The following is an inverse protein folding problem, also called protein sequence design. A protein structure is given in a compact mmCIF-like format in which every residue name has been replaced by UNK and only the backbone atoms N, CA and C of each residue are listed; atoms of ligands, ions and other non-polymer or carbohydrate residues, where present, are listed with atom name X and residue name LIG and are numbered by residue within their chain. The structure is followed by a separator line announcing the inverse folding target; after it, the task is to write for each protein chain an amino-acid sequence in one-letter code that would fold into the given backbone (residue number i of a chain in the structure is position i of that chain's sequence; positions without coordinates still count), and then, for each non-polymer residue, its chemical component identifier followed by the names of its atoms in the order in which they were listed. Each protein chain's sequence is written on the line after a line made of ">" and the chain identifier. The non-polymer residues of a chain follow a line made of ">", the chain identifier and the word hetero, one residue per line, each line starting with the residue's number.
data_IF_133689313252
#
_entry.id   IF_133689313252
#
_cell.length_a   1.000
_cell.length_b   1.000
_cell.length_c   1.000
_cell.angle_alpha   90.00
_cell.angle_beta   90.00
_cell.angle_gamma   90.00
#
_symmetry.space_group_name_H-M   'P 1'
#
loop_
_entity.id
_entity.type
_entity.pdbx_description
1 polymer ?
#
# COMPACT_ATOMS: atom_id res chain seq x y z
N UNK A 1 0.17 19.36 -9.41
CA UNK A 1 0.68 18.67 -8.14
C UNK A 1 0.49 17.40 -8.73
N UNK A 2 0.73 16.25 -8.36
CA UNK A 2 0.48 14.91 -8.81
C UNK A 2 0.97 13.65 -7.34
N UNK A 3 -0.44 12.84 -7.29
CA UNK A 3 0.05 11.79 -6.29
C UNK A 3 -0.03 10.17 -6.60
N UNK A 4 0.61 9.41 -6.33
CA UNK A 4 0.25 8.10 -6.53
C UNK A 4 0.23 7.44 -4.96
N UNK A 5 -1.07 6.63 -4.76
CA UNK A 5 -1.35 5.93 -3.51
C UNK A 5 -1.45 4.73 -3.97
N UNK A 6 -1.31 3.54 -3.12
CA UNK A 6 -1.79 1.96 -3.17
C UNK A 6 -2.55 1.96 -1.64
N UNK A 7 -3.65 0.98 -2.39
CA UNK A 7 -4.49 0.68 -0.44
C UNK A 7 -4.86 -0.60 -0.87
N UNK A 8 -3.92 -1.20 0.12
CA UNK A 8 -4.28 -2.69 0.19
C UNK A 8 -5.10 -2.73 1.96
N UNK A 9 -6.21 -3.84 1.26
CA UNK A 9 -6.97 -4.75 2.30
C UNK A 9 -6.79 -5.81 2.79
N UNK A 10 -6.82 -6.61 3.58
CA UNK A 10 -6.84 -7.75 4.12
C UNK A 10 -7.91 -7.81 5.16
N UNK A 11 -8.53 -8.98 4.85
CA UNK A 11 -9.30 -9.83 6.22
C UNK A 11 -9.59 -11.08 6.50
N UNK A 12 -9.25 -11.42 7.59
CA UNK A 12 -9.20 -12.70 8.11
C UNK A 12 -9.71 -14.20 7.90
N UNK A 13 -11.34 -13.04 8.21
CA UNK A 13 -12.11 -14.61 7.86
C UNK A 13 -13.31 -13.45 6.81
N UNK A 14 -12.82 -13.44 5.63
CA UNK A 14 -14.14 -13.25 4.52
C UNK A 14 -15.18 -13.89 4.27
N UNK A 15 -16.41 -12.83 4.21
CA UNK A 15 -17.62 -13.58 3.52
C UNK A 15 -17.50 -14.29 2.24
N UNK A 16 -18.48 -14.92 1.74
CA UNK A 16 -18.94 -14.98 0.42
C UNK A 16 -18.43 -14.50 -0.31
N UNK A 17 -18.08 -13.98 -1.35
CA UNK A 17 -17.59 -13.25 -2.64
C UNK A 17 -16.41 -11.89 -2.16
N UNK A 18 -16.22 -11.95 -0.84
CA UNK A 18 -15.08 -10.94 -0.64
C UNK A 18 -13.68 -11.61 -0.53
N UNK A 19 -12.72 -10.88 -1.21
CA UNK A 19 -11.59 -11.51 -1.88
C UNK A 19 -10.89 -10.72 -0.57
N UNK A 20 -9.91 -12.49 -0.18
CA UNK A 20 -8.98 -12.10 1.38
C UNK A 20 -8.28 -11.25 1.59
N UNK A 21 -8.02 -10.48 0.40
CA UNK A 21 -6.79 -9.34 0.09
C UNK A 21 -7.27 -8.96 -1.22
N UNK A 22 -7.15 -7.61 -1.20
CA UNK A 22 -7.11 -7.08 -2.59
C UNK A 22 -6.32 -5.25 -2.33
N UNK A 23 -5.17 -5.18 -3.42
CA UNK A 23 -4.71 -4.11 -3.74
C UNK A 23 -5.21 -3.18 -5.11
N UNK A 24 -5.16 -1.82 -5.07
CA UNK A 24 -5.72 -1.00 -5.41
C UNK A 24 -4.44 0.13 -5.70
N UNK A 25 -4.03 0.32 -6.73
CA UNK A 25 -3.33 1.67 -7.10
C UNK A 25 -4.10 3.17 -7.60
N UNK A 26 -3.61 3.99 -6.96
CA UNK A 26 -4.29 5.24 -7.89
C UNK A 26 -3.23 6.53 -8.22
N UNK A 27 -3.60 6.90 -9.11
CA UNK A 27 -2.82 8.07 -9.61
C UNK A 27 -3.71 9.42 -10.01
N UNK A 28 -3.69 10.43 -8.53
CA UNK A 28 -4.78 11.73 -8.76
C UNK A 28 -5.76 11.47 -8.83
N UNK A 29 -6.17 10.12 -7.65
CA UNK A 29 -7.48 9.73 -7.20
C UNK A 29 -8.40 8.47 -8.80
N UNK A 30 -7.88 8.70 -9.83
CA UNK A 30 -8.26 8.03 -10.75
C UNK A 30 -7.52 5.84 -10.45
N UNK A 31 -8.28 5.33 -10.47
CA UNK A 31 -7.75 3.70 -10.39
C UNK A 31 -6.95 3.75 -11.67
N UNK A 32 -5.27 2.97 -11.16
CA UNK A 32 -4.60 2.77 -12.45
C UNK A 32 -4.33 0.79 -12.24
N UNK A 33 -4.39 0.81 -11.04
CA UNK A 33 -3.70 -1.24 -10.83
C UNK A 33 -5.12 -1.56 -10.50
N UNK A 34 -5.00 -2.84 -10.37
CA UNK A 34 -6.29 -3.66 -9.20
C UNK A 34 -5.72 -4.92 -9.28
N UNK A 35 -5.25 -5.82 -7.94
CA UNK A 35 -5.28 -6.52 -7.72
C UNK A 35 -6.13 -7.38 -6.78
N UNK A 36 -6.94 -8.51 -6.44
CA UNK A 36 -7.62 -9.74 -5.86
C UNK A 36 -7.09 -10.82 -5.38
N UNK A 37 -7.72 -11.20 -4.22
CA UNK A 37 -6.75 -12.46 -3.95
C UNK A 37 -7.96 -14.27 -4.94
N UNK A 38 -8.98 -13.75 -5.44
CA UNK A 38 -9.84 -14.71 -5.93
C UNK A 38 -9.06 -15.03 -7.45
N UNK A 39 -8.68 -13.88 -8.38
CA UNK A 39 -7.97 -14.07 -9.44
C UNK A 39 -6.56 -14.40 -9.07
N UNK A 40 -5.99 -13.75 -8.45
CA UNK A 40 -4.47 -13.52 -7.79
C UNK A 40 -3.40 -12.94 -8.68
N UNK A 41 -4.23 -12.02 -9.67
CA UNK A 41 -3.24 -11.07 -10.92
C UNK A 41 -3.43 -10.26 -10.42
N UNK A 42 -2.44 -8.96 -10.79
CA UNK A 42 -2.38 -7.66 -11.26
C UNK A 42 -3.33 -7.52 -12.81
N UNK A 43 -4.33 -6.30 -12.58
CA UNK A 43 -4.54 -5.96 -13.86
C UNK A 43 -4.55 -4.66 -13.79
N UNK A 44 -4.28 -3.56 -15.23
CA UNK A 44 -4.27 -2.61 -15.44
C UNK A 44 -5.93 -2.04 -15.41
N UNK A 45 -6.55 -1.05 -14.73
CA UNK A 45 -7.80 -0.40 -14.52
C UNK A 45 -7.87 1.12 -15.28
N UNK A 46 -7.21 1.31 -16.19
CA UNK A 46 -6.84 2.51 -16.62
C UNK A 46 -6.21 2.13 -18.38
N UNK A 47 -6.70 2.49 -19.88
CA UNK A 47 -6.70 2.25 -20.36
C UNK A 47 -4.66 2.74 -21.26
N UNK A 48 -4.56 4.08 -20.41
CA UNK A 48 -3.57 4.69 -20.15
C UNK A 48 -2.12 3.49 -19.96
N UNK A 49 -2.71 2.88 -18.82
CA UNK A 49 -1.57 2.09 -18.41
C UNK A 49 -0.96 0.74 -19.23
N UNK A 50 -2.21 0.33 -19.52
CA UNK A 50 -2.57 -1.25 -20.38
C UNK A 50 -1.74 -0.68 -21.75
N UNK A 51 -1.78 0.72 -22.31
CA UNK A 51 -1.02 0.85 -23.63
C UNK A 51 0.50 1.19 -23.36
N UNK A 52 0.70 1.28 -22.26
CA UNK A 52 2.55 1.94 -22.08
C UNK A 52 2.95 0.93 -20.90
N UNK A 53 2.41 -0.22 -20.53
CA UNK A 53 3.24 -1.13 -19.79
C UNK A 53 2.80 -2.63 -20.21
N UNK A 54 4.10 -3.58 -19.91
CA UNK A 54 3.87 -4.63 -21.00
C UNK A 54 3.65 -5.83 -20.14
N UNK A 55 3.66 -7.14 -20.03
CA UNK A 55 3.15 -8.34 -19.43
C UNK A 55 4.34 -8.12 -18.46
N UNK A 56 5.81 -8.22 -18.14
CA UNK A 56 6.73 -8.42 -17.98
C UNK A 56 5.91 -7.32 -16.54
N UNK A 57 5.93 -5.78 -16.42
CA UNK A 57 5.48 -5.51 -15.46
C UNK A 57 4.57 -6.00 -14.89
N UNK A 58 3.65 -6.20 -15.18
CA UNK A 58 2.20 -7.10 -14.69
C UNK A 58 2.59 -7.80 -13.95
N UNK A 59 3.25 -9.10 -14.45
CA UNK A 59 3.80 -10.53 -13.68
C UNK A 59 4.62 -9.95 -12.57
N UNK A 60 5.83 -9.07 -12.76
CA UNK A 60 6.46 -8.46 -11.66
C UNK A 60 5.25 -8.02 -10.51
N UNK A 61 4.24 -6.98 -10.61
CA UNK A 61 3.32 -6.38 -9.75
C UNK A 61 2.61 -7.73 -8.96
N UNK A 62 2.60 -8.67 -9.83
CA UNK A 62 1.45 -10.19 -9.16
C UNK A 62 2.11 -10.26 -8.12
N UNK A 63 3.65 -10.56 -8.61
CA UNK A 63 4.69 -11.56 -7.36
C UNK A 63 4.32 -10.64 -6.29
N UNK A 64 4.55 -8.96 -6.58
CA UNK A 64 4.73 -8.34 -5.33
C UNK A 64 3.48 -8.66 -4.27
N UNK A 65 1.89 -8.06 -4.90
CA UNK A 65 1.26 -8.42 -4.31
C UNK A 65 0.52 -9.85 -3.83
N UNK A 66 1.08 -11.04 -3.94
CA UNK A 66 0.94 -12.47 -4.10
C UNK A 66 2.11 -12.21 -2.68
N UNK A 67 3.10 -12.22 -2.20
CA UNK A 67 3.49 -11.89 -1.60
C UNK A 67 3.60 -11.26 -0.51
N UNK A 68 2.61 -9.53 -0.45
CA UNK A 68 2.14 -8.66 0.23
C UNK A 68 0.76 -9.70 0.62
N UNK A 69 0.47 -10.56 0.19
CA UNK A 69 -1.13 -11.28 0.75
C UNK A 69 -0.64 -12.00 1.28
N UNK A 70 0.42 -12.88 1.79
CA UNK A 70 0.81 -13.94 2.28
C UNK A 70 1.18 -13.11 3.64
N UNK A 71 1.75 -12.03 3.65
CA UNK A 71 2.50 -11.24 4.53
C UNK A 71 1.39 -10.55 5.51
N UNK A 72 0.63 -9.81 5.11
CA UNK A 72 -0.58 -9.50 5.83
C UNK A 72 -1.57 -10.74 5.97
N UNK A 73 -1.98 -12.07 5.43
CA UNK A 73 -2.20 -13.06 6.22
C UNK A 73 -2.09 -13.26 7.62
N UNK A 74 -0.22 -13.74 7.78
CA UNK A 74 0.09 -13.60 9.07
C UNK A 74 0.27 -12.64 10.34
N UNK A 75 0.20 -11.22 9.68
CA UNK A 75 -0.15 -9.87 10.01
C UNK A 75 -0.82 -10.05 10.70
N UNK A 76 -2.20 -10.22 10.11
CA UNK A 76 -3.42 -10.87 11.06
C UNK A 76 -4.03 -11.81 12.20
N UNK A 77 -3.04 -12.82 11.83
CA UNK A 77 -3.10 -13.92 13.23
C UNK A 77 -2.26 -13.10 14.02
N UNK A 78 -1.28 -12.22 13.60
CA UNK A 78 -0.13 -11.70 14.96
C UNK A 78 -0.87 -10.69 15.72
N UNK A 79 -2.06 -9.92 14.70
CA UNK A 79 -2.46 -9.18 15.86
C UNK A 79 -3.76 -9.23 16.31
N UNK A 80 -4.61 -10.41 15.92
CA UNK A 80 -5.39 -11.36 16.47
C UNK A 80 -5.00 -11.41 17.70
N UNK A 81 -3.87 -12.15 18.12
CA UNK A 81 -3.41 -12.52 18.93
C UNK A 81 -2.72 -11.80 20.23
N UNK A 82 -2.11 -10.56 19.70
CA UNK A 82 -2.04 -9.65 20.32
C UNK A 82 -3.09 -8.82 21.05
N UNK A 83 -4.28 -8.75 20.28
CA UNK A 83 -5.44 -7.95 21.39
C UNK A 83 -6.49 -9.46 22.02
N UNK A 84 -6.10 -9.89 21.71
CA UNK A 84 -7.02 -11.27 22.31
C UNK A 84 -8.19 -11.96 21.07
N UNK A 85 -8.08 -11.45 20.72
CA UNK A 85 -9.28 -11.61 19.43
C UNK A 85 -9.59 -13.11 18.90
N UNK A 86 -10.51 -13.92 19.28
CA UNK A 86 -10.73 -14.90 19.07
C UNK A 86 -11.74 -15.25 17.90
N UNK A 87 -12.85 -14.57 17.64
CA UNK A 87 -13.84 -14.74 16.25
C UNK A 87 -14.20 -13.57 16.38
N UNK A 88 -14.57 -13.68 15.11
CA UNK A 88 -14.63 -12.31 13.65
C UNK A 88 -14.01 -12.37 12.48
N UNK A 89 -14.75 -11.32 11.69
CA UNK A 89 -13.53 -11.00 10.62
C UNK A 89 -12.63 -9.62 11.28
N UNK A 90 -11.57 -9.96 11.16
CA UNK A 90 -10.87 -8.33 11.21
C UNK A 90 -9.88 -8.23 10.16
N UNK A 91 -9.54 -7.14 10.20
CA UNK A 91 -9.63 -6.55 8.80
C UNK A 91 -8.01 -5.60 9.13
N UNK A 92 -6.98 -5.72 8.27
CA UNK A 92 -5.80 -4.99 8.26
C UNK A 92 -5.61 -3.91 6.55
N UNK A 93 -5.54 -2.71 6.86
CA UNK A 93 -5.16 -1.97 6.18
C UNK A 93 -3.70 -1.45 5.62
N UNK A 94 -3.48 -0.89 4.47
CA UNK A 94 -2.37 -0.17 4.28
C UNK A 94 -2.36 0.90 3.23
N UNK A 95 -2.31 2.25 3.55
CA UNK A 95 -1.72 2.77 2.78
C UNK A 95 -0.49 3.21 2.50
N UNK A 96 0.06 3.69 1.23
CA UNK A 96 1.29 3.93 0.95
C UNK A 96 1.47 4.65 -0.10
N UNK A 97 2.06 5.44 -0.48
CA UNK A 97 2.43 6.51 -1.78
C UNK A 97 3.08 7.80 -1.35
N UNK A 98 3.45 8.43 -2.57
CA UNK A 98 3.48 9.98 -2.49
C UNK A 98 3.20 10.80 -2.88
N UNK A 99 3.16 12.23 -3.16
CA UNK A 99 3.25 13.16 -3.73
C UNK A 99 4.61 13.86 -4.43
N UNK A 100 4.33 14.47 -6.06
CA UNK A 100 5.15 15.52 -5.98
C UNK A 100 4.35 17.20 -6.26
N UNK A 101 4.70 17.37 -5.23
CA UNK A 101 4.36 19.37 -5.03
C UNK A 101 4.67 19.93 -6.69
N UNK A 102 3.95 21.70 -6.62
CA UNK A 102 4.32 22.06 -7.63
C UNK A 102 5.51 23.04 -7.66
N UNK A 103 5.73 22.73 -6.69
CA UNK A 103 7.39 23.29 -5.93
C UNK A 103 8.83 22.28 -6.68
N UNK A 104 8.26 21.44 -6.67
CA UNK A 104 8.76 19.91 -7.10
C UNK A 104 9.93 19.29 -5.66
N UNK A 105 8.73 20.10 -4.43
CA UNK A 105 8.96 18.92 -3.63
C UNK A 105 8.77 18.00 -3.54
N UNK A 106 9.30 16.69 -2.31
CA UNK A 106 7.87 15.01 -2.72
C UNK A 106 7.78 15.08 -1.16
N UNK A 107 6.84 14.20 -1.20
CA UNK A 107 6.00 13.58 0.25
C UNK A 107 5.86 12.03 0.53
N UNK A 108 6.57 11.28 1.08
CA UNK A 108 6.07 10.16 0.86
C UNK A 108 5.04 9.82 2.38
N UNK A 109 4.15 8.84 1.97
CA UNK A 109 3.60 8.59 3.32
C UNK A 109 3.79 6.84 3.10
N UNK A 110 3.38 6.09 4.54
CA UNK A 110 3.13 5.03 4.74
C UNK A 110 2.54 4.63 6.22
N UNK A 111 1.26 4.55 6.09
CA UNK A 111 0.53 3.90 7.05
C UNK A 111 -0.21 2.38 7.42
N UNK A 112 -0.71 2.11 8.46
CA UNK A 112 -1.49 0.82 8.22
C UNK A 112 -2.26 0.89 9.47
N UNK A 113 -3.79 0.73 9.39
CA UNK A 113 -5.05 0.80 10.24
C UNK A 113 -5.31 -1.14 10.58
N UNK A 114 -6.03 -1.03 11.83
CA UNK A 114 -6.31 -2.50 12.07
C UNK A 114 -8.03 -1.99 12.34
N UNK A 115 -8.79 -3.07 12.08
CA UNK A 115 -10.34 -2.76 12.15
C UNK A 115 -10.93 -1.35 12.01
N UNK A 116 -10.38 -0.89 10.88
CA UNK A 116 -10.64 0.17 10.27
C UNK A 116 -10.02 1.61 11.65
N UNK A 117 -9.45 1.35 12.34
CA UNK A 117 -8.86 2.62 13.28
C UNK A 117 -7.39 2.48 12.40
N UNK A 118 -6.79 3.53 12.82
CA UNK A 118 -5.18 4.21 12.96
C UNK A 118 -4.70 3.18 13.74
N UNK A 119 -3.17 2.52 13.44
CA UNK A 119 -2.55 1.58 13.56
C UNK A 119 -0.98 2.00 13.86
N UNK A 120 -0.20 1.97 12.45
CA UNK A 120 1.35 2.69 12.73
C UNK A 120 1.15 3.40 11.62
N UNK A 121 2.01 4.31 11.87
CA UNK A 121 2.41 5.76 10.95
C UNK A 121 3.50 5.83 11.03
N UNK A 122 4.42 5.67 9.67
CA UNK A 122 5.52 6.05 9.54
C UNK A 122 5.86 7.77 9.16
N UNK A 123 6.77 8.66 10.65
CA UNK A 123 7.42 9.52 10.16
C UNK A 123 8.81 9.88 9.35
N UNK A 124 8.50 10.07 8.33
CA UNK A 124 9.49 10.12 7.10
C UNK A 124 11.09 11.47 7.39
N UNK A 125 10.38 12.33 8.36
CA UNK A 125 11.19 13.04 8.52
C UNK A 125 12.03 13.03 9.61
N UNK A 126 11.65 12.31 10.91
CA UNK A 126 12.37 11.52 11.90
C UNK A 126 12.55 10.29 11.72
N UNK A 127 12.23 9.67 10.27
CA UNK A 127 12.63 8.02 10.55
C UNK A 127 11.78 7.12 11.81
N UNK A 128 11.20 7.70 12.09
CA UNK A 128 10.81 6.95 13.31
C UNK A 128 8.84 6.50 13.14
N UNK A 129 8.24 5.51 14.02
CA UNK A 129 6.77 5.19 13.97
C UNK A 129 5.75 5.55 14.90
N UNK A 130 4.93 5.89 14.87
CA UNK A 130 3.99 6.39 15.63
C UNK A 130 2.69 4.98 15.91
N UNK A 131 3.10 4.44 16.44
CA UNK A 131 1.87 3.87 17.58
C UNK A 131 0.57 4.25 17.97
N UNK A 132 -0.82 3.61 17.42
CA UNK A 132 -2.21 4.60 18.19
C UNK A 132 -2.35 3.75 19.22
N UNK A 133 -1.81 2.79 19.60
CA UNK A 133 -2.27 2.19 21.00
C UNK A 133 -1.52 0.66 21.49
N UNK A 134 -1.28 0.42 22.45
CA UNK A 134 -0.42 -0.58 23.03
C UNK A 134 -0.37 -1.95 22.32
N UNK A 135 -1.28 -2.01 21.66
CA UNK A 135 -0.78 -3.44 20.67
C UNK A 135 -0.11 -2.98 19.67
N UNK A 136 -0.11 -1.93 18.87
CA UNK A 136 0.60 -1.24 17.97
C UNK A 136 2.10 -0.85 18.63
N UNK A 137 2.43 -0.75 19.43
CA UNK A 137 3.26 -0.38 20.38
C UNK A 137 4.79 -1.58 20.31
N UNK A 138 4.18 -2.64 19.83
CA UNK A 138 4.85 -3.99 19.79
C UNK A 138 5.50 -4.27 18.60
N UNK A 139 4.69 -3.62 17.94
CA UNK A 139 5.04 -3.40 16.39
C UNK A 139 6.33 -2.26 16.08
N UNK A 140 5.66 -1.21 16.50
CA UNK A 140 7.17 0.08 16.35
C UNK A 140 7.92 -0.98 17.05
N UNK A 141 7.98 -1.18 18.45
CA UNK A 141 9.42 -1.57 19.04
C UNK A 141 10.05 -2.21 18.10
N UNK A 142 9.83 -3.40 17.40
CA UNK A 142 10.00 -4.45 16.59
C UNK A 142 10.94 -3.68 15.73
N UNK A 143 10.32 -2.93 15.20
CA UNK A 143 10.17 -2.39 13.90
C UNK A 143 11.78 -1.19 14.06
N UNK A 144 11.48 -0.37 14.88
CA UNK A 144 12.82 0.58 15.35
C UNK A 144 14.01 -0.34 15.54
N UNK A 145 14.18 -1.08 16.74
CA UNK A 145 14.99 -2.09 16.88
C UNK A 145 15.71 -2.92 15.78
N UNK A 146 14.87 -3.74 14.36
CA UNK A 146 15.36 -4.09 13.51
C UNK A 146 16.19 -2.67 12.97
N UNK A 147 15.63 -1.83 12.55
CA UNK A 147 16.22 -0.87 11.88
C UNK A 147 16.26 -0.62 10.49
N UNK A 148 15.58 -2.01 9.99
CA UNK A 148 15.89 -1.76 8.87
C UNK A 148 14.14 -1.53 7.82
N UNK A 149 13.37 -1.14 8.45
CA UNK A 149 11.74 -0.83 8.02
C UNK A 149 11.81 0.15 7.76
N UNK A 150 11.88 1.27 8.46
CA UNK A 150 12.31 3.33 8.44
C UNK A 150 12.38 3.04 6.75
N UNK A 151 13.75 2.04 6.69
CA UNK A 151 14.84 2.86 5.28
C UNK A 151 14.34 2.21 4.30
N UNK A 152 13.93 0.91 4.07
CA UNK A 152 13.84 0.48 3.20
C UNK A 152 12.16 1.21 2.41
N UNK A 153 11.32 1.66 3.62
CA UNK A 153 10.23 2.64 3.36
C UNK A 153 10.46 3.68 2.62
N UNK A 154 11.50 4.50 3.41
CA UNK A 154 12.10 5.62 2.74
C UNK A 154 12.44 5.87 1.62
N UNK A 155 13.77 4.80 1.47
CA UNK A 155 14.15 4.26 0.02
C UNK A 155 13.13 4.35 -1.35
N UNK A 156 11.65 3.49 -1.09
CA UNK A 156 10.93 3.28 -1.88
C UNK A 156 10.52 4.82 -2.23
N UNK A 157 9.48 5.25 -0.75
CA UNK A 157 9.30 6.81 -0.84
C UNK A 157 9.26 7.90 -1.76
N UNK A 158 10.56 8.13 -1.45
CA UNK A 158 11.65 8.96 -1.87
C UNK A 158 12.19 8.98 -3.23
N UNK A 159 12.28 8.08 -4.05
CA UNK A 159 12.71 7.42 -4.93
C UNK A 159 11.96 7.14 -5.41
N UNK A 160 11.75 5.21 -5.55
CA UNK A 160 10.99 4.68 -6.71
C UNK A 160 9.37 4.93 -6.64
N UNK A 161 8.23 5.10 -6.27
CA UNK A 161 7.17 5.84 -5.55
C UNK A 161 7.74 7.19 -6.57
N UNK A 162 8.42 8.68 -6.75
CA UNK A 162 8.48 9.22 -7.29
C UNK A 162 8.80 9.27 -8.74
N UNK A 163 9.70 8.44 -8.99
CA UNK A 163 9.98 7.56 -10.48
C UNK A 163 8.74 6.91 -11.06
N UNK A 164 7.84 6.44 -10.60
CA UNK A 164 7.25 5.58 -11.33
C UNK A 164 5.49 6.36 -11.16
N UNK A 165 5.13 7.55 -10.65
CA UNK A 165 4.43 8.57 -10.41
C UNK A 165 5.05 9.36 -11.85
N UNK A 166 6.01 9.93 -11.62
CA UNK A 166 6.62 10.95 -13.07
C UNK A 166 5.99 9.84 -14.04
N UNK A 167 6.43 8.41 -14.63
CA UNK A 167 6.20 7.93 -15.28
C UNK A 167 4.45 7.63 -15.81
N UNK A 168 3.79 7.43 -14.89
CA UNK A 168 2.17 7.30 -14.72
C UNK A 168 1.81 8.44 -15.21
N UNK A 169 1.89 9.66 -14.70
CA UNK A 169 1.38 10.71 -14.61
C UNK A 169 1.77 11.28 -16.55
N UNK A 170 3.27 10.63 -17.02
CA UNK A 170 3.15 11.02 -18.76
C UNK A 170 2.63 10.44 -19.69
N UNK A 171 2.60 8.76 -19.11
CA UNK A 171 1.48 8.05 -19.86
C UNK A 171 0.18 8.63 -19.84
N UNK A 172 -0.53 8.90 -18.81
CA UNK A 172 -1.82 9.14 -18.91
C UNK A 172 -2.22 10.51 -18.66
N UNK A 173 -0.98 11.49 -19.41
CA UNK A 173 -1.29 13.39 -19.71
C UNK A 173 -2.78 13.76 -20.32
N UNK A 174 -3.00 13.14 -20.76
CA UNK A 174 -3.71 13.40 -21.96
C UNK A 174 -5.47 13.51 -20.84
N UNK A 175 -5.51 12.25 -20.37
CA UNK A 175 -6.62 12.11 -19.35
C UNK A 175 -6.43 13.52 -17.96
N UNK A 176 -4.90 13.13 -17.15
CA UNK A 176 -5.40 13.50 -16.37
C UNK A 176 -5.08 15.24 -16.16
N UNK A 177 -4.64 16.02 -17.32
CA UNK A 177 -4.50 17.18 -17.82
C UNK A 177 -6.12 17.95 -18.15
N UNK A 178 -6.95 17.22 -17.87
CA UNK A 178 -8.41 17.43 -18.42
C UNK A 178 -9.45 18.26 -17.61
N UNK A 179 -8.53 17.72 -16.01
CA UNK A 179 -9.27 18.51 -14.70
C UNK A 179 -9.02 19.83 -14.55
#
# INVERSE_FOLDING_TARGET
>A
PHSLRYFDVAVSEPSPGVPQFVSVGYVDGNVISRYDSETGRAVSSADWMAANLDQAYWDRVTQIWQSTQQVDRVSLETARSRYNQSRGAHTRQRMYGCDLLEDGSTRGYYQNAYDGRDFIALDMDTMTFTAADVGAQITKRKWEEDGTVAERWKQYLKNTCIEWLRKYVSYGRAVLERK
#
